data_IF_064315775786
#
_entry.id   IF_064315775786
#
_cell.length_a   1.000
_cell.length_b   1.000
_cell.length_c   1.000
_cell.angle_alpha   90.00
_cell.angle_beta   90.00
_cell.angle_gamma   90.00
#
_symmetry.space_group_name_H-M   'P 1'
#
loop_
_entity.id
_entity.type
_entity.pdbx_description
1 polymer ?
#
# COMPACT_ATOMS: atom_id res chain seq x y z
N UNK A 1 15.82 -27.60 -21.77
CA UNK A 1 15.72 -27.66 -20.53
C UNK A 1 15.34 -26.43 -19.74
N UNK A 2 14.15 -26.34 -19.65
CA UNK A 2 13.57 -25.24 -18.93
C UNK A 2 14.48 -24.20 -17.85
N UNK A 3 14.94 -23.47 -17.86
CA UNK A 3 15.93 -22.45 -17.25
C UNK A 3 14.74 -21.76 -16.32
N UNK A 4 15.15 -22.51 -14.90
CA UNK A 4 14.79 -22.63 -13.87
C UNK A 4 14.70 -20.85 -13.99
N UNK A 5 13.99 -20.13 -13.97
CA UNK A 5 14.16 -18.19 -14.13
C UNK A 5 14.97 -17.69 -13.04
N UNK A 6 15.93 -17.40 -12.31
CA UNK A 6 17.18 -16.99 -11.80
C UNK A 6 16.04 -15.74 -11.33
N UNK A 7 15.77 -15.21 -10.34
CA UNK A 7 14.93 -14.15 -9.79
C UNK A 7 16.04 -13.04 -10.13
N UNK A 8 15.69 -12.22 -11.23
CA UNK A 8 16.67 -10.72 -11.66
C UNK A 8 16.48 -9.91 -10.42
N UNK A 9 17.70 -9.67 -10.03
CA UNK A 9 17.26 -8.74 -8.37
C UNK A 9 17.17 -7.24 -9.59
N UNK A 10 18.11 -6.73 -10.15
CA UNK A 10 18.13 -5.88 -11.29
C UNK A 10 18.63 -6.07 -12.70
N UNK A 11 17.85 -5.27 -13.34
CA UNK A 11 18.45 -5.51 -14.81
C UNK A 11 18.07 -4.08 -15.47
N UNK A 12 19.43 -3.56 -15.94
CA UNK A 12 19.09 -1.92 -16.05
C UNK A 12 20.26 -2.00 -17.52
N UNK A 13 19.13 -1.67 -18.52
CA UNK A 13 19.94 -1.20 -19.84
C UNK A 13 20.26 0.46 -19.90
N UNK A 14 21.63 0.92 -20.73
CA UNK A 14 21.72 2.41 -20.54
C UNK A 14 22.97 2.57 -21.55
N UNK A 15 22.60 3.99 -22.18
CA UNK A 15 24.06 4.62 -23.36
C UNK A 15 25.15 5.09 -22.06
N UNK A 16 26.15 5.03 -22.16
CA UNK A 16 27.43 5.79 -21.72
C UNK A 16 27.14 7.38 -22.13
N UNK A 17 27.70 8.27 -21.26
CA UNK A 17 27.70 9.45 -22.09
C UNK A 17 28.61 10.30 -23.19
N UNK A 18 28.04 11.19 -23.82
CA UNK A 18 29.17 11.60 -24.09
C UNK A 18 31.02 11.65 -23.87
N UNK A 19 31.83 11.40 -24.42
CA UNK A 19 32.01 10.64 -25.77
C UNK A 19 31.83 9.61 -25.97
N UNK A 20 31.72 8.46 -25.13
CA UNK A 20 31.99 6.92 -25.34
C UNK A 20 30.27 6.55 -26.18
N UNK A 21 29.92 6.59 -25.59
CA UNK A 21 28.07 6.76 -26.68
C UNK A 21 27.77 5.27 -26.36
N UNK A 22 28.78 3.84 -25.98
CA UNK A 22 28.67 2.73 -25.77
C UNK A 22 27.33 2.33 -25.08
N UNK A 23 26.72 0.79 -25.19
CA UNK A 23 25.62 0.82 -24.35
C UNK A 23 26.28 -0.55 -23.22
N UNK A 24 25.49 -0.05 -22.03
CA UNK A 24 25.58 -1.05 -20.88
C UNK A 24 24.55 -1.88 -21.29
N UNK A 25 25.00 -2.76 -19.90
CA UNK A 25 23.61 -3.58 -19.34
C UNK A 25 23.95 -4.29 -18.16
N UNK A 26 23.60 -3.99 -17.22
CA UNK A 26 24.05 -4.50 -15.30
C UNK A 26 22.50 -5.59 -15.30
N UNK A 27 23.30 -6.79 -15.09
CA UNK A 27 22.32 -7.83 -14.42
C UNK A 27 22.75 -8.43 -13.15
N UNK A 28 21.83 -7.76 -11.81
CA UNK A 28 22.22 -8.67 -10.80
C UNK A 28 21.13 -9.83 -10.46
N UNK A 29 21.61 -10.90 -10.46
CA UNK A 29 20.69 -12.22 -9.59
C UNK A 29 21.56 -12.14 -8.00
N UNK A 30 20.78 -13.19 -7.71
CA UNK A 30 20.56 -13.77 -6.21
C UNK A 30 22.40 -14.07 -5.91
N UNK A 31 23.12 -14.65 -7.24
CA UNK A 31 24.31 -15.51 -7.24
C UNK A 31 24.76 -15.15 -8.09
N UNK A 32 25.02 -13.98 -8.78
CA UNK A 32 25.68 -13.17 -9.75
C UNK A 32 25.61 -12.07 -10.49
N UNK A 33 26.92 -11.12 -10.21
CA UNK A 33 26.33 -9.90 -11.19
C UNK A 33 27.21 -9.94 -12.21
N UNK A 34 26.40 -9.74 -13.49
CA UNK A 34 26.68 -9.76 -14.87
C UNK A 34 27.09 -8.27 -15.16
N UNK A 35 27.73 -7.36 -16.05
CA UNK A 35 28.28 -6.35 -16.64
C UNK A 35 28.68 -7.00 -17.90
N UNK A 36 27.59 -6.39 -19.01
CA UNK A 36 28.06 -6.01 -20.60
C UNK A 36 28.04 -5.11 -20.78
N UNK A 37 28.80 -5.00 -21.88
CA UNK A 37 29.13 -3.53 -22.77
C UNK A 37 29.04 -3.79 -24.20
N UNK A 38 28.34 -3.35 -25.06
CA UNK A 38 28.61 -2.94 -26.57
C UNK A 38 29.20 -1.83 -27.14
N UNK A 39 30.31 -1.77 -27.59
CA UNK A 39 31.24 -0.59 -28.52
C UNK A 39 30.19 -0.45 -29.63
N UNK A 40 29.80 1.02 -29.19
CA UNK A 40 29.45 1.73 -30.59
C UNK A 40 29.80 2.70 -30.99
N UNK A 41 30.91 2.24 -32.17
CA UNK A 41 31.67 3.53 -32.53
C UNK A 41 31.97 2.85 -34.29
N UNK A 42 31.91 4.13 -34.84
CA UNK A 42 32.13 4.09 -36.21
C UNK A 42 33.67 4.13 -36.11
N UNK A 43 34.59 4.85 -35.37
CA UNK A 43 35.99 4.81 -35.71
C UNK A 43 36.77 4.44 -34.39
N UNK A 44 37.85 3.04 -34.25
CA UNK A 44 38.36 2.74 -33.11
C UNK A 44 38.70 3.28 -31.87
N UNK A 45 38.28 4.28 -31.36
CA UNK A 45 38.74 5.07 -30.39
C UNK A 45 38.44 3.97 -29.17
N UNK A 46 39.48 3.61 -28.28
CA UNK A 46 39.00 2.90 -27.17
C UNK A 46 39.63 3.76 -26.30
N UNK A 47 38.44 4.31 -25.15
CA UNK A 47 38.60 4.72 -23.63
C UNK A 47 38.22 3.61 -23.24
N UNK A 48 38.92 3.45 -22.04
CA UNK A 48 39.26 2.63 -21.06
C UNK A 48 39.16 2.75 -19.98
N UNK A 49 37.23 2.62 -19.67
CA UNK A 49 36.28 2.87 -18.44
C UNK A 49 37.46 2.05 -17.34
N UNK A 50 37.93 2.80 -16.77
CA UNK A 50 38.60 1.77 -15.01
C UNK A 50 37.61 1.93 -13.67
N UNK A 51 37.37 0.30 -13.87
CA UNK A 51 36.80 0.39 -12.55
C UNK A 51 34.95 -0.15 -12.91
N UNK A 52 34.50 -0.89 -12.86
CA UNK A 52 33.24 -1.58 -12.74
C UNK A 52 32.08 -0.51 -12.16
N UNK A 53 32.69 -0.63 -10.96
CA UNK A 53 31.65 0.29 -9.95
C UNK A 53 31.69 2.30 -10.49
N UNK A 54 32.85 2.39 -10.98
CA UNK A 54 32.78 3.64 -11.46
C UNK A 54 32.27 3.44 -12.98
N UNK A 55 32.06 2.64 -13.59
CA UNK A 55 31.31 2.91 -14.40
C UNK A 55 29.28 2.58 -14.22
N UNK A 56 29.47 1.82 -13.55
CA UNK A 56 27.68 1.81 -13.17
C UNK A 56 27.60 3.54 -12.60
N UNK A 57 28.06 3.58 -11.83
CA UNK A 57 27.83 5.39 -11.40
C UNK A 57 27.83 6.58 -12.39
N UNK A 58 29.18 5.91 -13.76
CA UNK A 58 28.51 6.94 -14.76
C UNK A 58 27.65 6.75 -15.68
N UNK A 59 26.86 5.67 -15.89
CA UNK A 59 26.39 5.32 -16.82
C UNK A 59 24.86 5.38 -16.31
N UNK A 60 24.92 5.05 -14.85
CA UNK A 60 23.24 4.65 -14.25
C UNK A 60 22.87 5.61 -13.16
N UNK A 61 24.34 6.40 -12.58
CA UNK A 61 24.23 7.32 -11.72
C UNK A 61 24.32 7.21 -10.50
N UNK A 62 24.57 8.00 -8.93
CA UNK A 62 24.79 7.07 -7.95
C UNK A 62 24.05 6.42 -7.19
N UNK A 63 22.83 6.72 -7.62
CA UNK A 63 21.53 5.78 -6.80
C UNK A 63 21.41 4.57 -7.24
N UNK A 64 21.50 3.81 -8.92
CA UNK A 64 22.12 2.40 -8.80
C UNK A 64 22.96 1.95 -8.47
N UNK A 65 24.26 3.21 -8.69
CA UNK A 65 25.58 2.01 -7.75
C UNK A 65 24.91 1.56 -6.49
N UNK A 66 24.71 2.88 -5.42
CA UNK A 66 24.19 2.20 -4.38
C UNK A 66 23.36 1.00 -3.86
N UNK A 67 22.08 1.26 -4.83
CA UNK A 67 21.39 -0.23 -5.26
C UNK A 67 21.77 -1.43 -5.51
N UNK A 68 23.04 -1.29 -6.46
CA UNK A 68 23.35 -2.41 -6.58
C UNK A 68 24.49 -2.97 -5.49
N UNK A 69 25.12 -2.20 -4.49
CA UNK A 69 25.85 -2.37 -3.54
C UNK A 69 25.26 -3.12 -2.43
N UNK A 70 23.19 -2.23 -2.31
CA UNK A 70 23.01 -2.88 -1.11
C UNK A 70 21.99 -4.23 -1.77
N UNK A 71 21.88 -4.69 -2.72
CA UNK A 71 21.55 -6.15 -3.42
C UNK A 71 23.16 -7.11 -3.33
N UNK A 72 24.34 -6.30 -3.52
CA UNK A 72 25.38 -7.50 -3.40
C UNK A 72 25.09 -7.48 -2.02
N UNK A 73 24.97 -6.80 -0.67
CA UNK A 73 25.14 -6.70 0.36
C UNK A 73 23.88 -8.19 1.22
N UNK A 74 23.19 -8.26 0.59
CA UNK A 74 21.92 -9.39 0.41
C UNK A 74 21.11 -8.27 1.18
N UNK A 75 20.93 -6.81 0.91
CA UNK A 75 19.71 -5.69 1.01
C UNK A 75 18.83 -5.66 -0.45
N UNK A 76 18.11 -6.65 -0.09
CA UNK A 76 17.12 -6.85 -0.96
C UNK A 76 15.52 -6.65 -0.62
N UNK A 77 15.05 -5.32 -1.70
CA UNK A 77 13.56 -5.40 -1.41
C UNK A 77 12.32 -6.62 -1.69
N UNK A 78 12.82 -7.48 -0.61
CA UNK A 78 11.91 -8.50 0.06
C UNK A 78 10.59 -8.29 -0.68
N UNK A 79 10.08 -7.38 0.13
CA UNK A 79 8.51 -7.03 0.11
C UNK A 79 7.97 -6.50 -1.02
N UNK A 80 8.60 -6.11 -2.66
CA UNK A 80 8.43 -5.36 -3.11
C UNK A 80 8.21 -7.09 -4.03
N UNK A 81 9.06 -7.98 -4.11
CA UNK A 81 9.27 -9.13 -4.71
C UNK A 81 8.07 -10.12 -4.36
N UNK A 82 7.65 -9.92 -3.56
CA UNK A 82 6.21 -11.23 -3.04
C UNK A 82 5.63 -11.37 -4.41
N UNK A 83 4.71 -12.17 -4.75
CA UNK A 83 3.74 -12.38 -5.27
C UNK A 83 2.54 -11.86 -4.73
N UNK A 84 1.89 -11.21 -5.91
CA UNK A 84 0.49 -10.28 -5.31
C UNK A 84 -0.62 -10.82 -4.61
N UNK A 85 -0.61 -11.49 -4.88
CA UNK A 85 -1.35 -12.66 -3.78
C UNK A 85 -0.75 -12.61 -2.20
N UNK A 86 0.73 -12.54 -2.09
CA UNK A 86 0.73 -12.09 -0.20
C UNK A 86 0.66 -11.00 -0.50
N UNK A 87 0.88 -10.04 -0.87
CA UNK A 87 1.29 -8.92 -0.83
C UNK A 87 -0.98 -8.27 -0.69
N UNK A 88 -1.17 -9.02 -0.87
CA UNK A 88 -2.78 -8.84 -0.73
C UNK A 88 -3.24 -9.39 0.73
N UNK A 89 -2.76 -10.11 1.00
CA UNK A 89 -3.15 -10.92 2.10
C UNK A 89 -2.46 -10.50 2.96
N UNK A 90 -1.00 -9.43 3.32
CA UNK A 90 -0.44 -8.66 3.86
C UNK A 90 -1.33 -7.53 4.25
N UNK A 91 -1.61 -6.60 3.41
CA UNK A 91 -2.57 -5.52 3.15
C UNK A 91 -3.78 -5.56 4.21
N UNK A 92 -4.29 -6.82 3.74
CA UNK A 92 -5.94 -7.06 4.41
C UNK A 92 -6.04 -7.11 5.67
N UNK A 93 -4.75 -7.76 6.56
CA UNK A 93 -4.04 -7.32 7.80
C UNK A 93 -4.00 -5.99 8.35
N UNK A 94 -3.79 -4.58 7.18
CA UNK A 94 -3.53 -3.73 7.59
C UNK A 94 -4.76 -2.88 8.38
N UNK A 95 -4.86 -1.64 8.96
CA UNK A 95 -5.48 -0.80 8.88
C UNK A 95 -5.44 -0.24 7.92
N UNK A 96 -6.69 0.99 7.52
CA UNK A 96 -6.94 1.64 6.32
C UNK A 96 -5.90 2.73 6.41
N UNK A 97 -5.43 3.35 7.72
CA UNK A 97 -4.37 4.35 7.90
C UNK A 97 -3.25 3.59 7.73
N UNK A 98 -2.73 2.52 7.77
CA UNK A 98 -2.23 1.92 7.52
C UNK A 98 -1.80 1.71 5.93
N UNK A 99 -2.63 1.23 5.58
CA UNK A 99 -2.55 0.98 4.45
C UNK A 99 -2.71 2.29 2.87
N UNK A 100 -3.20 3.16 3.58
CA UNK A 100 -3.00 4.50 3.10
C UNK A 100 -1.29 5.23 3.52
N UNK A 101 -1.17 4.48 4.04
CA UNK A 101 0.38 5.08 4.64
C UNK A 101 1.40 4.07 3.66
N UNK A 102 1.16 2.74 3.57
CA UNK A 102 1.85 1.98 2.48
C UNK A 102 1.79 2.41 1.15
N UNK A 103 0.67 2.56 0.92
CA UNK A 103 0.51 3.85 -0.65
C UNK A 103 1.30 4.77 -0.87
N UNK A 104 1.98 5.31 0.25
CA UNK A 104 2.72 6.41 -0.15
C UNK A 104 4.41 6.22 -0.66
N UNK A 105 4.29 4.88 0.41
CA UNK A 105 5.63 4.33 0.28
C UNK A 105 6.63 4.31 -1.41
N UNK A 106 5.76 3.58 -1.87
CA UNK A 106 5.95 3.34 -3.36
C UNK A 106 4.55 2.69 -4.74
N UNK A 107 5.30 3.32 -5.41
CA UNK A 107 4.48 2.95 -6.71
C UNK A 107 3.34 1.62 -6.70
N UNK A 108 4.09 0.96 -6.16
CA UNK A 108 3.88 -0.59 -7.20
C UNK A 108 2.97 -0.84 -5.92
N UNK A 109 2.72 -0.30 -4.55
CA UNK A 109 2.17 -0.56 -3.38
C UNK A 109 0.59 0.72 -3.53
N UNK A 110 0.75 1.69 -4.51
CA UNK A 110 0.11 2.56 -4.76
C UNK A 110 -0.86 1.90 -5.80
N UNK A 111 -0.70 1.32 -6.73
CA UNK A 111 -1.42 0.29 -7.77
C UNK A 111 -2.16 -0.34 -7.05
N UNK A 112 -1.87 -1.28 -6.33
CA UNK A 112 -2.23 -2.59 -5.44
C UNK A 112 -3.42 -1.82 -4.82
N UNK A 113 -3.10 -1.15 -3.46
CA UNK A 113 -4.28 -0.02 -2.88
C UNK A 113 -5.22 0.33 -3.91
N UNK A 114 -5.01 0.94 -4.89
CA UNK A 114 -6.39 1.22 -5.81
C UNK A 114 -6.89 -0.23 -6.73
N UNK A 115 -6.70 -1.16 -6.83
CA UNK A 115 -6.96 -2.12 -7.20
C UNK A 115 -8.80 -2.80 -6.72
N UNK A 116 -9.56 -3.11 -7.61
CA UNK A 116 -10.50 -3.41 -6.82
C UNK A 116 -10.48 -4.96 -6.40
N UNK A 117 -10.17 -5.80 -6.80
CA UNK A 117 -9.64 -6.88 -6.40
C UNK A 117 -9.14 -6.89 -5.00
N UNK A 118 -7.90 -5.75 -4.48
CA UNK A 118 -8.16 -5.68 -3.11
C UNK A 118 -9.19 -5.26 -2.02
N UNK A 119 -10.12 -4.52 -2.72
CA UNK A 119 -11.13 -3.96 -2.10
C UNK A 119 -12.19 -5.40 -1.70
N UNK A 120 -12.45 -6.13 -2.80
CA UNK A 120 -13.17 -7.52 -3.10
C UNK A 120 -13.31 -8.24 -1.85
N UNK A 121 -11.58 -8.69 -1.98
CA UNK A 121 -11.18 -9.56 -1.01
C UNK A 121 -11.38 -9.19 0.61
N UNK A 122 -10.82 -7.75 0.84
CA UNK A 122 -11.04 -7.19 1.98
C UNK A 122 -12.33 -7.33 2.82
N UNK A 123 -13.23 -7.09 1.62
CA UNK A 123 -14.69 -6.63 1.81
C UNK A 123 -15.19 -8.44 2.59
N UNK A 124 -14.90 -9.00 1.42
CA UNK A 124 -14.99 -10.83 1.16
C UNK A 124 -14.30 -11.58 2.81
N UNK A 125 -13.22 -10.68 3.67
CA UNK A 125 -12.48 -11.30 4.22
C UNK A 125 -13.17 -11.00 5.69
N UNK A 126 -13.85 -9.69 5.79
CA UNK A 126 -15.00 -9.01 6.61
C UNK A 126 -16.18 -9.56 7.06
N UNK A 127 -16.87 -9.83 5.97
CA UNK A 127 -18.29 -10.28 5.60
C UNK A 127 -17.89 -11.76 5.53
N UNK A 128 -18.33 -12.44 6.18
CA UNK A 128 -18.39 -14.24 5.71
C UNK A 128 -19.84 -14.73 4.72
N UNK A 129 -20.55 -13.51 4.33
CA UNK A 129 -21.30 -13.24 3.24
C UNK A 129 -22.07 -12.10 2.53
N UNK A 130 -21.54 -11.32 1.59
CA UNK A 130 -21.66 -10.17 0.98
C UNK A 130 -23.26 -10.35 0.18
N UNK A 131 -24.05 -9.81 0.62
CA UNK A 131 -26.00 -9.61 0.21
C UNK A 131 -25.56 -9.49 -1.49
N UNK A 132 -26.10 -10.06 -2.04
CA UNK A 132 -26.04 -9.53 -3.62
C UNK A 132 -26.50 -8.19 -4.25
N UNK A 133 -27.54 -7.38 -3.05
CA UNK A 133 -27.36 -5.99 -3.60
C UNK A 133 -26.20 -5.14 -3.04
N UNK A 134 -25.39 -5.46 -2.25
CA UNK A 134 -24.10 -4.82 -1.89
C UNK A 134 -23.13 -5.47 -3.33
N UNK A 135 -23.13 -6.76 -4.33
CA UNK A 135 -22.62 -7.14 -5.37
C UNK A 135 -22.99 -6.17 -6.46
N UNK A 136 -23.86 -5.93 -6.43
CA UNK A 136 -24.61 -5.32 -7.62
C UNK A 136 -24.52 -3.57 -6.79
N UNK A 137 -24.27 -3.49 -6.27
CA UNK A 137 -23.71 -1.93 -5.94
C UNK A 137 -22.22 -1.82 -6.44
N UNK A 138 -21.84 -3.40 -6.11
CA UNK A 138 -20.00 -2.98 -6.40
C UNK A 138 -19.75 -2.77 -7.83
N UNK A 139 -20.64 -4.13 -8.20
CA UNK A 139 -20.36 -3.91 -10.11
C UNK A 139 -20.61 -2.35 -10.59
N UNK A 140 -21.57 -1.73 -10.12
CA UNK A 140 -21.84 -0.28 -10.44
C UNK A 140 -20.45 0.82 -10.14
N UNK A 141 -20.00 0.74 -8.62
CA UNK A 141 -19.65 1.82 -8.01
C UNK A 141 -17.90 1.44 -7.49
N UNK A 142 -18.00 0.22 -7.94
CA UNK A 142 -16.53 -0.42 -7.61
C UNK A 142 -16.34 -0.74 -6.06
N UNK A 143 -15.99 -1.56 -5.50
CA UNK A 143 -15.55 -2.52 -4.52
C UNK A 143 -14.77 -0.98 -3.44
N UNK A 144 -14.24 -0.54 -4.34
CA UNK A 144 -13.49 0.64 -2.89
C UNK A 144 -14.62 1.28 -2.44
N UNK A 145 -15.47 1.91 -3.45
CA UNK A 145 -16.19 3.15 -3.24
C UNK A 145 -17.36 2.33 -2.27
N UNK A 146 -17.76 1.34 -2.49
CA UNK A 146 -18.75 0.48 -1.34
C UNK A 146 -18.50 0.26 -0.42
N UNK A 147 -16.90 0.21 0.07
CA UNK A 147 -16.24 -0.10 1.40
C UNK A 147 -16.18 1.07 2.41
N UNK A 148 -15.98 1.58 1.08
CA UNK A 148 -16.12 3.68 1.94
C UNK A 148 -17.12 4.36 2.45
N UNK A 149 -18.55 3.93 1.53
CA UNK A 149 -19.62 4.17 1.68
C UNK A 149 -20.17 3.52 2.85
N UNK A 150 -20.16 2.28 3.24
CA UNK A 150 -20.52 1.87 4.08
C UNK A 150 -19.84 1.97 5.20
N UNK A 151 -18.91 1.98 5.37
CA UNK A 151 -17.61 2.55 6.40
C UNK A 151 -18.08 3.90 7.12
N UNK A 152 -18.22 4.86 5.87
CA UNK A 152 -19.41 6.11 6.58
C UNK A 152 -20.68 5.49 7.00
N UNK A 153 -21.29 4.80 6.35
CA UNK A 153 -22.89 5.18 6.68
C UNK A 153 -22.83 4.13 8.30
N UNK A 154 -21.78 2.82 8.82
CA UNK A 154 -22.04 2.66 9.97
C UNK A 154 -20.82 3.91 11.03
N UNK A 155 -20.32 4.99 10.90
CA UNK A 155 -19.74 5.48 11.71
C UNK A 155 -20.99 6.53 12.09
N UNK A 156 -21.92 7.18 10.46
CA UNK A 156 -22.76 7.89 11.24
C UNK A 156 -24.30 7.27 11.81
N UNK A 157 -24.31 5.90 11.90
CA UNK A 157 -25.09 5.09 12.88
C UNK A 157 -24.41 5.47 14.04
N UNK A 158 -23.34 4.89 14.09
CA UNK A 158 -22.92 4.56 15.76
C UNK A 158 -22.86 6.18 16.28
N UNK A 159 -22.29 7.16 15.46
CA UNK A 159 -22.49 8.82 15.72
C UNK A 159 -24.10 9.12 16.30
N UNK A 160 -25.01 8.93 15.56
CA UNK A 160 -26.72 8.97 15.76
C UNK A 160 -26.84 8.15 17.31
N UNK A 161 -26.29 6.93 17.73
CA UNK A 161 -26.53 6.20 18.71
C UNK A 161 -26.01 6.78 19.66
N UNK A 162 -25.04 6.92 19.80
CA UNK A 162 -24.19 7.96 21.19
C UNK A 162 -24.52 9.05 21.18
N UNK A 163 -25.33 10.53 20.22
CA UNK A 163 -26.60 11.47 20.60
C UNK A 163 -27.31 10.58 21.12
N UNK A 164 -28.08 9.71 20.53
CA UNK A 164 -29.32 8.90 21.05
C UNK A 164 -29.09 9.08 22.71
N UNK A 165 -28.13 8.30 22.80
CA UNK A 165 -28.25 7.93 24.41
C UNK A 165 -27.32 9.14 25.20
N UNK A 166 -26.86 9.97 24.84
CA UNK A 166 -26.68 10.96 25.58
C UNK A 166 -28.11 11.81 26.05
N UNK A 167 -28.93 11.57 24.98
CA UNK A 167 -30.08 12.21 25.15
C UNK A 167 -31.04 11.88 25.67
N UNK A 168 -30.66 10.25 26.06
CA UNK A 168 -31.92 9.66 26.56
C UNK A 168 -31.57 9.46 28.11
N UNK A 169 -30.01 10.10 28.69
CA UNK A 169 -29.43 9.84 29.49
C UNK A 169 -29.86 11.15 30.28
N UNK A 170 -29.89 12.23 28.97
CA UNK A 170 -30.12 13.71 30.20
C UNK A 170 -31.82 13.75 30.56
N UNK A 171 -32.99 13.49 29.05
CA UNK A 171 -34.21 13.30 29.66
C UNK A 171 -34.45 12.43 30.49
N UNK A 172 -33.83 11.20 30.61
CA UNK A 172 -34.25 10.57 32.13
C UNK A 172 -33.94 11.14 33.33
N UNK A 173 -32.48 11.86 33.68
CA UNK A 173 -32.09 12.41 34.87
C UNK A 173 -33.36 14.06 34.74
N UNK A 174 -33.76 14.36 34.04
CA UNK A 174 -34.33 15.63 34.18
C UNK A 174 -35.46 14.76 34.60
N UNK A 175 -36.45 13.79 33.98
CA UNK A 175 -37.41 13.20 34.54
C UNK A 175 -37.15 12.67 36.10
N UNK A 176 -36.26 12.05 36.28
CA UNK A 176 -35.90 11.83 37.84
C UNK A 176 -35.99 12.87 38.38
N UNK A 177 -35.26 14.11 38.52
CA UNK A 177 -35.19 15.24 39.30
C UNK A 177 -36.69 15.87 39.23
N UNK A 178 -37.47 16.24 38.07
CA UNK A 178 -38.72 16.72 38.63
C UNK A 178 -40.16 15.26 39.19
N UNK A 179 -39.45 14.37 39.11
CA UNK A 179 -40.60 13.37 40.02
C UNK A 179 -40.00 13.28 41.24
N UNK A 180 -39.01 13.91 41.81
CA UNK A 180 -38.36 13.77 42.99
C UNK A 180 -39.14 15.30 43.61
N UNK A 181 -38.56 16.33 42.83
CA UNK A 181 -39.50 17.74 42.88
C UNK A 181 -40.78 17.57 43.45
N UNK A 182 -41.92 16.78 42.68
CA UNK A 182 -43.30 16.66 42.59
C UNK A 182 -43.80 15.87 43.87
N UNK A 183 -42.74 14.73 44.58
CA UNK A 183 -42.01 13.89 45.54
C UNK A 183 -42.67 14.71 46.78
N UNK A 184 -41.69 15.55 46.47
CA UNK A 184 -41.19 16.04 47.82
C UNK A 184 -42.54 17.64 48.65
N UNK A 185 -42.92 18.18 46.98
CA UNK A 185 -44.01 18.82 47.54
C UNK A 185 -45.51 17.90 47.70
N UNK A 186 -45.43 17.22 47.14
CA UNK A 186 -46.86 16.29 47.65
C UNK A 186 -47.27 15.65 49.37
N UNK A 187 -45.43 15.78 50.17
CA UNK A 187 -45.36 15.32 51.28
C UNK A 187 -45.62 16.93 52.34
N UNK A 188 -45.12 18.03 51.78
CA UNK A 188 -45.46 18.98 52.62
C UNK A 188 -47.06 19.55 52.49
N UNK A 189 -47.31 19.06 51.89
CA UNK A 189 -49.21 19.51 51.74
C UNK A 189 -50.18 18.73 52.76
N UNK A 190 -49.62 18.31 53.63
CA UNK A 190 -50.64 17.25 54.55
C UNK A 190 -49.69 17.61 56.04
N UNK A 191 -49.81 18.90 56.73
CA UNK A 191 -49.87 19.59 57.67
C UNK A 191 -50.89 20.31 58.14
#
# INVERSE_FOLDING_TARGET
>A
MAKVQEESLLEIGGQGPAPIKDYYHLLITSTQVIWRWWKISLRGITQRIFGRQHAVKIVFGPGILNYSLDLCQGQADYLLRLPESIHLKIMSHLDLEDVARLAGTCCRFKQLCSSEEFWEQTVRMHWDTVPAEVEELAEELGWRNVFFTNKLQLQKQISRRKQRNQSGAGAAHLARVTWMSLLRASSESSL
#
